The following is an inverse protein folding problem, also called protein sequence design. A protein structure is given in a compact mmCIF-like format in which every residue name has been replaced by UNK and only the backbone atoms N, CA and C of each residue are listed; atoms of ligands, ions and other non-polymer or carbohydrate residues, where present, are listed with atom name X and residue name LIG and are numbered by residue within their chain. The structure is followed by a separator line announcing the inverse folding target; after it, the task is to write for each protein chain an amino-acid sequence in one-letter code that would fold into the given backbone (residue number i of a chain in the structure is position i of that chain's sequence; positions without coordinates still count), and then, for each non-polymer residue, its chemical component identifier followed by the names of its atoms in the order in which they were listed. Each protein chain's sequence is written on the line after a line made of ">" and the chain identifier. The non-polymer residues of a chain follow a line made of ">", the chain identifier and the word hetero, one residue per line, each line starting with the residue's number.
data_IF_512719001648
#
_entry.id   IF_512719001648
#
_cell.length_a   1.000
_cell.length_b   1.000
_cell.length_c   1.000
_cell.angle_alpha   90.00
_cell.angle_beta   90.00
_cell.angle_gamma   90.00
#
_symmetry.space_group_name_H-M   'P 1'
#
loop_
_entity.id
_entity.type
_entity.pdbx_description
1 polymer ?
#
# COMPACT_ATOMS: atom_id res chain seq x y z
N UNK A 1 4.98 2.28 0.66
CA UNK A 1 3.92 3.53 -0.56
C UNK A 1 2.20 2.70 -0.39
N UNK A 2 1.54 3.20 0.16
CA UNK A 2 0.10 2.84 0.41
C UNK A 2 -0.91 3.48 -1.18
N UNK A 3 -1.42 2.47 -1.85
CA UNK A 3 -2.79 3.37 -3.11
C UNK A 3 -3.83 2.89 -2.26
N UNK A 4 -4.35 4.28 -2.41
CA UNK A 4 -5.88 4.44 -1.96
C UNK A 4 -6.71 4.74 -2.66
N UNK A 5 -8.18 4.46 -2.59
CA UNK A 5 -9.22 5.74 -3.85
C UNK A 5 -9.13 6.86 -3.06
N UNK A 6 -9.25 7.79 -4.11
CA UNK A 6 -9.52 9.72 -3.48
C UNK A 6 -10.41 10.08 -2.69
N UNK A 7 -11.68 9.19 -2.61
CA UNK A 7 -12.55 9.20 -1.39
C UNK A 7 -12.11 9.07 -0.48
N UNK A 8 -11.16 8.23 0.10
CA UNK A 8 -10.57 7.74 1.34
C UNK A 8 -9.84 8.66 1.30
N UNK A 9 -8.40 9.05 0.50
CA UNK A 9 -7.79 9.92 0.93
C UNK A 9 -7.70 10.95 1.17
N UNK A 10 -8.91 11.93 1.05
CA UNK A 10 -8.90 13.02 2.55
C UNK A 10 -8.60 12.84 3.98
N UNK A 11 -9.96 11.58 4.05
CA UNK A 11 -9.65 11.46 5.64
C UNK A 11 -8.59 10.60 6.10
N UNK A 12 -7.82 9.87 5.23
CA UNK A 12 -6.39 9.44 6.01
C UNK A 12 -5.26 10.35 5.58
N UNK A 13 -5.17 11.69 4.67
CA UNK A 13 -4.63 13.00 5.20
C UNK A 13 -4.97 13.64 6.63
N UNK A 14 -6.07 13.66 6.92
CA UNK A 14 -6.69 14.35 7.92
C UNK A 14 -6.27 13.57 9.59
N UNK A 15 -6.51 12.19 9.11
CA UNK A 15 -6.73 11.16 10.54
C UNK A 15 -5.68 10.24 10.63
N UNK A 16 -4.64 10.16 9.80
CA UNK A 16 -3.81 8.87 9.54
C UNK A 16 -4.47 7.72 8.93
N UNK A 17 -4.01 6.78 8.69
CA UNK A 17 -4.08 5.49 8.34
C UNK A 17 -5.37 4.86 9.02
N UNK A 18 -5.97 4.27 9.10
CA UNK A 18 -6.99 3.18 9.61
C UNK A 18 -6.86 2.05 9.27
N UNK A 19 -7.04 0.79 10.00
CA UNK A 19 -6.87 -0.85 9.97
C UNK A 19 -8.45 -0.80 9.37
N UNK A 20 -8.44 -2.00 8.21
CA UNK A 20 -9.46 -1.99 7.36
C UNK A 20 -10.45 -2.64 8.00
N UNK A 21 -11.38 -2.31 8.38
CA UNK A 21 -13.22 -2.10 8.98
C UNK A 21 -13.72 -3.15 8.41
N UNK A 22 -13.79 -4.24 8.86
CA UNK A 22 -14.40 -5.70 7.87
C UNK A 22 -14.12 -5.93 6.67
N UNK A 23 -13.03 -7.07 6.70
CA UNK A 23 -12.77 -7.46 5.26
C UNK A 23 -13.92 -8.64 4.58
N UNK A 24 -14.27 -8.24 3.77
CA UNK A 24 -15.38 -9.43 3.08
C UNK A 24 -14.92 -10.80 2.57
N UNK A 25 -13.47 -11.17 3.52
CA UNK A 25 -12.88 -12.62 2.60
C UNK A 25 -11.74 -12.13 1.87
N UNK A 26 -11.77 -10.79 1.68
CA UNK A 26 -10.97 -10.58 0.26
C UNK A 26 -9.75 -9.82 0.63
N UNK A 27 -8.66 -10.74 1.78
CA UNK A 27 -7.42 -10.37 1.23
C UNK A 27 -6.86 -10.34 0.10
N UNK A 28 -6.27 -9.20 -0.69
CA UNK A 28 -6.08 -9.34 -2.31
C UNK A 28 -5.69 -10.30 -3.05
N UNK A 29 -6.38 -10.71 -3.33
CA UNK A 29 -6.43 -12.31 -3.83
C UNK A 29 -6.21 -13.17 -3.02
N UNK A 30 -5.60 -13.13 -2.09
CA UNK A 30 -5.54 -14.39 -1.01
C UNK A 30 -6.89 -15.10 -0.31
N UNK A 31 -7.90 -15.52 -1.04
CA UNK A 31 -9.50 -15.76 -0.77
C UNK A 31 -9.07 -17.01 0.30
N UNK A 32 -9.57 -16.62 1.35
CA UNK A 32 -9.61 -17.95 2.25
C UNK A 32 -7.86 -18.71 2.61
N UNK A 33 -7.04 -18.30 2.05
CA UNK A 33 -5.76 -19.16 1.97
C UNK A 33 -5.08 -17.91 2.93
N UNK A 34 -5.25 -17.33 3.55
CA UNK A 34 -4.26 -16.23 4.74
C UNK A 34 -5.17 -15.66 5.75
N UNK A 35 -5.06 -16.08 6.93
CA UNK A 35 -5.86 -15.38 8.41
C UNK A 35 -6.18 -13.87 7.75
N UNK A 36 -7.36 -13.52 8.26
CA UNK A 36 -7.69 -12.39 8.34
C UNK A 36 -6.92 -10.98 8.19
N UNK A 37 -6.68 -9.72 7.42
CA UNK A 37 -5.63 -8.98 7.59
C UNK A 37 -6.00 -7.99 7.99
N UNK A 38 -6.13 -7.17 9.18
CA UNK A 38 -6.29 -6.15 9.70
C UNK A 38 -5.28 -5.21 9.95
N UNK A 39 -5.12 -4.18 8.85
CA UNK A 39 -3.79 -3.97 9.03
C UNK A 39 -3.67 -2.92 7.76
N UNK A 40 -2.85 -2.09 7.32
CA UNK A 40 -2.79 -1.30 6.30
C UNK A 40 -1.73 -2.23 5.54
N UNK A 41 -2.26 -1.88 4.16
CA UNK A 41 -0.95 -2.69 3.39
C UNK A 41 0.19 -1.57 2.71
N UNK A 42 1.58 -1.75 2.47
CA UNK A 42 2.20 -0.81 1.75
C UNK A 42 3.07 -1.99 0.93
N UNK A 43 3.75 -1.00 -0.31
CA UNK A 43 4.18 -2.07 -1.13
C UNK A 43 5.61 -1.30 -1.35
N UNK A 44 6.64 -1.18 -1.29
CA UNK A 44 8.18 -0.70 -2.04
C UNK A 44 8.57 -0.32 -3.11
N UNK A 45 6.99 -0.77 -3.98
CA UNK A 45 7.26 0.17 -5.51
C UNK A 45 5.21 0.86 -5.67
N UNK A 46 5.51 1.76 -6.57
CA UNK A 46 4.09 2.23 -6.29
C UNK A 46 3.27 1.05 -7.42
N UNK A 47 2.44 0.90 -7.28
CA UNK A 47 1.53 -0.36 -7.65
C UNK A 47 0.30 0.55 -8.05
N UNK A 48 -0.34 -0.07 -8.99
CA UNK A 48 -1.91 0.08 -9.54
C UNK A 48 -3.01 -0.41 -8.95
N UNK A 49 -3.86 0.12 -9.26
CA UNK A 49 -4.97 -0.57 -9.04
C UNK A 49 -5.71 -1.71 -9.32
N UNK A 50 -5.17 -1.92 -10.82
CA UNK A 50 -5.31 -3.26 -11.36
C UNK A 50 -4.51 -4.02 -10.72
N UNK A 51 -3.79 -4.29 -10.35
CA UNK A 51 -3.14 -4.93 -9.39
C UNK A 51 -4.61 -6.46 -9.03
N UNK A 52 -5.41 -6.04 -8.54
CA UNK A 52 -6.89 -6.97 -8.58
C UNK A 52 -7.25 -8.01 -9.12
N UNK A 53 -6.98 -7.42 -10.58
CA UNK A 53 -8.02 -7.83 -11.79
C UNK A 53 -7.05 -8.74 -13.23
N UNK A 54 -6.34 -9.51 -12.68
CA UNK A 54 -5.53 -9.90 -13.16
C UNK A 54 -4.81 -9.25 -14.63
N UNK A 55 -4.74 -8.22 -14.60
CA UNK A 55 -3.81 -7.30 -15.27
C UNK A 55 -2.64 -6.27 -14.60
N UNK A 56 -1.95 -7.01 -13.81
CA UNK A 56 -0.92 -5.89 -12.97
C UNK A 56 -0.28 -5.50 -14.11
N UNK A 57 -0.08 -4.38 -14.74
CA UNK A 57 0.66 -3.85 -15.06
C UNK A 57 1.59 -2.66 -14.00
N UNK A 58 2.91 -3.19 -14.05
CA UNK A 58 3.86 -2.25 -13.31
C UNK A 58 4.18 -0.65 -14.24
N UNK A 59 2.98 0.10 -14.35
CA UNK A 59 2.74 0.96 -15.07
C UNK A 59 3.90 2.07 -13.65
N UNK A 60 3.87 2.02 -12.50
CA UNK A 60 4.28 2.90 -11.65
C UNK A 60 3.23 4.10 -11.80
N UNK A 61 2.20 4.22 -12.12
CA UNK A 61 1.47 5.50 -12.29
C UNK A 61 -0.05 4.95 -12.04
N UNK A 62 -0.25 5.69 -10.57
CA UNK A 62 -1.59 5.31 -9.99
C UNK A 62 -3.34 5.65 -11.03
N UNK A 63 -3.77 4.77 -10.98
CA UNK A 63 -5.30 5.14 -11.81
C UNK A 63 -5.65 6.35 -11.27
N UNK A 64 -6.20 6.76 -12.18
CA UNK A 64 -6.83 8.68 -12.04
C UNK A 64 -7.83 8.76 -11.21
N UNK A 65 -8.24 7.64 -10.64
CA UNK A 65 -9.19 7.49 -9.41
C UNK A 65 -8.52 7.22 -7.63
N UNK A 66 -7.20 6.88 -7.78
CA UNK A 66 -6.11 6.71 -6.79
C UNK A 66 -5.57 7.49 -6.50
N UNK A 67 -5.28 7.72 -4.93
CA UNK A 67 -3.77 8.87 -4.66
C UNK A 67 -2.85 7.74 -4.46
N UNK A 68 -1.88 7.70 -4.49
CA UNK A 68 -0.52 7.12 -4.21
C UNK A 68 -0.04 7.69 -2.65
N UNK A 69 0.34 7.13 -1.85
CA UNK A 69 0.69 7.62 -0.64
C UNK A 69 2.09 7.34 -0.11
N UNK A 70 2.95 8.30 0.29
CA UNK A 70 4.53 8.30 1.04
C UNK A 70 4.51 8.24 1.65
N UNK A 71 4.82 7.35 2.87
CA UNK A 71 5.41 7.18 4.08
C UNK A 71 7.14 6.82 4.57
N UNK A 72 7.65 7.57 5.26
CA UNK A 72 9.33 7.05 5.72
C UNK A 72 8.93 6.32 7.03
N UNK A 73 8.85 4.81 7.25
CA UNK A 73 9.27 3.93 8.37
C UNK A 73 10.56 3.34 8.30
N UNK A 74 10.90 3.25 9.57
CA UNK A 74 12.49 2.80 9.64
C UNK A 74 12.06 1.36 9.29
N UNK A 75 13.42 0.95 8.63
CA UNK A 75 13.22 -0.99 8.38
C UNK A 75 13.37 -1.32 9.76
N UNK A 76 13.87 -1.23 10.70
CA UNK A 76 13.74 -2.26 11.91
C UNK A 76 12.21 -2.12 12.16
N UNK A 77 11.48 -1.10 12.07
CA UNK A 77 10.01 -1.15 12.66
C UNK A 77 8.93 -2.12 11.38
N UNK A 78 9.43 -1.59 10.11
CA UNK A 78 8.54 -2.78 8.88
C UNK A 78 9.41 -4.00 9.02
N UNK A 79 10.78 -4.35 9.54
CA UNK A 79 10.74 -6.13 9.90
C UNK A 79 10.30 -6.77 10.69
N UNK A 80 9.75 -5.79 11.65
CA UNK A 80 9.19 -6.72 13.00
C UNK A 80 7.60 -7.41 12.65
N UNK A 81 6.60 -7.19 11.36
CA UNK A 81 5.68 -7.22 10.54
C UNK A 81 6.28 -7.97 9.57
N UNK A 82 4.66 -8.45 8.89
CA UNK A 82 4.75 -9.86 7.76
C UNK A 82 5.30 -9.30 6.66
N UNK A 83 6.42 -9.74 5.66
CA UNK A 83 6.55 -9.24 4.41
C UNK A 83 6.25 -10.31 3.54
N UNK A 84 5.32 -9.79 2.44
CA UNK A 84 5.43 -10.88 1.28
C UNK A 84 5.98 -10.33 0.25
N UNK A 85 6.75 -11.04 -0.80
CA UNK A 85 7.14 -11.28 -1.47
C UNK A 85 6.52 -11.36 -2.76
N UNK A 86 5.98 -10.56 -3.78
CA UNK A 86 4.77 -10.95 -4.64
C UNK A 86 5.96 -10.68 -6.17
N UNK A 87 5.44 -11.53 -7.21
CA UNK A 87 5.31 -11.83 -8.37
C UNK A 87 4.33 -11.55 -8.95
N UNK A 88 5.11 -10.18 -10.01
CA UNK A 88 3.87 -9.92 -11.07
C UNK A 88 5.08 -9.52 -12.25
N UNK A 89 4.68 -10.34 -13.38
CA UNK A 89 5.44 -10.15 -14.58
C UNK A 89 6.44 -10.47 -14.84
N UNK A 90 6.76 -11.15 -13.63
CA UNK A 90 8.57 -11.81 -13.37
C UNK A 90 9.25 -10.75 -12.84
N UNK A 91 8.50 -9.95 -12.05
CA UNK A 91 9.71 -8.84 -11.29
C UNK A 91 9.09 -8.83 -9.70
N UNK A 92 9.80 -9.07 -8.75
CA UNK A 92 9.57 -9.44 -7.52
C UNK A 92 9.56 -8.17 -6.93
N UNK A 93 8.43 -7.71 -6.38
CA UNK A 93 8.25 -6.73 -5.12
C UNK A 93 8.08 -6.81 -3.83
N UNK A 94 8.06 -5.98 -3.11
CA UNK A 94 7.26 -6.62 -1.36
C UNK A 94 5.92 -5.78 -0.69
N UNK A 95 5.40 -6.28 -0.44
CA UNK A 95 4.70 -5.94 0.50
C UNK A 95 4.44 -6.33 1.94
N UNK A 96 4.13 -5.16 2.53
CA UNK A 96 4.44 -5.10 4.13
C UNK A 96 2.99 -4.68 4.49
N UNK A 97 2.45 -5.42 5.73
CA UNK A 97 1.25 -5.44 6.83
C UNK A 97 1.49 -4.99 7.63
N UNK A 98 1.43 -3.15 8.06
CA UNK A 98 1.80 -2.35 9.70
C UNK A 98 0.28 -2.18 9.95
N UNK A 99 0.06 -2.45 10.66
CA UNK A 99 -0.91 -1.60 11.52
C UNK A 99 -0.91 -0.35 11.64
N UNK A 100 -2.65 0.00 11.33
CA UNK A 100 -2.44 1.58 11.47
C UNK A 100 -1.76 2.36 12.70
N UNK A 101 -2.20 2.42 13.61
CA UNK A 101 -1.35 2.56 14.72
C UNK A 101 0.04 2.43 14.74
N UNK A 102 0.69 1.66 14.31
CA UNK A 102 2.07 1.65 13.84
C UNK A 102 2.82 2.63 13.02
N UNK A 103 1.67 2.74 11.66
CA UNK A 103 2.37 3.36 10.54
C UNK A 103 2.09 4.98 10.62
N UNK A 104 0.89 5.63 11.34
CA UNK A 104 0.42 7.09 11.98
C UNK A 104 1.70 7.32 13.22
N UNK A 105 2.61 6.65 13.68
CA UNK A 105 3.72 7.28 14.51
C UNK A 105 4.58 7.78 13.74
N UNK A 106 4.75 7.72 12.66
CA UNK A 106 6.00 8.17 11.39
C UNK A 106 5.20 9.05 10.80
N UNK A 107 4.25 10.16 11.13
CA UNK A 107 3.73 11.22 10.23
C UNK A 107 2.47 11.01 9.46
N UNK A 108 1.73 12.08 9.23
CA UNK A 108 1.03 11.59 8.22
C UNK A 108 1.34 11.43 7.05
N UNK A 109 0.95 10.67 5.88
CA UNK A 109 1.49 10.22 4.38
C UNK A 109 1.77 11.56 3.72
N UNK A 110 2.40 11.42 2.80
CA UNK A 110 2.80 12.39 1.52
C UNK A 110 1.80 12.08 0.37
N UNK A 111 1.01 12.99 -0.20
CA UNK A 111 0.41 12.58 -1.80
C UNK A 111 1.21 12.84 -3.11
N UNK A 112 2.37 12.16 -3.40
CA UNK A 112 3.29 11.24 -4.00
C UNK A 112 2.50 11.66 -5.87
N UNK A 113 0.64 11.31 -5.65
CA UNK A 113 0.27 11.01 -7.11
C UNK A 113 0.95 11.72 -8.55
N UNK A 114 1.06 12.99 -8.40
CA UNK A 114 1.71 13.86 -9.64
C UNK A 114 3.13 14.10 -9.73
N UNK A 115 3.43 13.22 -8.95
CA UNK A 115 5.25 13.97 -8.75
C UNK A 115 5.35 12.90 -10.44
N UNK A 116 5.47 13.12 -11.00
CA UNK A 116 6.59 12.24 -12.35
C UNK A 116 8.05 12.53 -12.27
N UNK A 117 8.34 11.48 -12.29
CA UNK A 117 10.25 11.39 -12.85
C UNK A 117 11.11 11.53 -11.43
N UNK A 118 10.83 11.31 -10.55
CA UNK A 118 11.77 12.05 -9.12
C UNK A 118 11.63 10.67 -8.55
N UNK A 119 10.71 9.91 -8.32
CA UNK A 119 10.87 8.67 -7.23
C UNK A 119 12.15 7.57 -7.34
N UNK A 120 13.54 8.04 -7.75
CA UNK A 120 14.56 7.26 -7.79
C UNK A 120 14.78 6.33 -6.30
N UNK A 121 14.25 5.40 -5.89
CA UNK A 121 14.73 5.04 -4.70
C UNK A 121 16.03 3.93 -4.70
N UNK A 122 17.15 5.15 -4.40
CA UNK A 122 18.41 4.84 -4.31
C UNK A 122 18.63 3.47 -3.39
#
# INVERSE_FOLDING_TARGET
>A
MSLTGRESAESILREGFEDRPDPTGRNHLFYDEVPEIKAVWFSNIPLDDNAGAGSWKLTGRPSVNDVLFLIEIPDEVVQQHPEWEVFVEGRPFTEYIIPAEVANQYGPPIDVTDMEGDLQFS
#
